data_IF_084501518526
#
_entry.id   IF_084501518526
#
_cell.length_a   1.000
_cell.length_b   1.000
_cell.length_c   1.000
_cell.angle_alpha   90.00
_cell.angle_beta   90.00
_cell.angle_gamma   90.00
#
_symmetry.space_group_name_H-M   'P 1'
#
loop_
_entity.id
_entity.type
_entity.pdbx_description
1 polymer ?
#
# COMPACT_ATOMS: atom_id res chain seq x y z
N UNK A 1 -8.71 22.58 5.27
CA UNK A 1 -8.74 22.52 5.97
C UNK A 1 -7.89 21.31 7.06
N UNK A 2 -8.04 20.29 8.06
CA UNK A 2 -7.40 19.77 8.46
C UNK A 2 -7.61 18.35 7.38
N UNK A 3 -6.32 17.56 7.19
CA UNK A 3 -6.52 16.34 6.34
C UNK A 3 -6.79 15.44 7.39
N UNK A 4 -7.68 14.57 6.77
CA UNK A 4 -8.03 13.38 6.87
C UNK A 4 -7.81 12.04 6.42
N UNK A 5 -6.32 11.54 6.96
CA UNK A 5 -5.49 10.55 6.52
C UNK A 5 -6.32 9.17 7.17
N UNK A 6 -6.27 8.46 5.77
CA UNK A 6 -6.12 7.02 6.42
C UNK A 6 -4.93 6.41 5.56
N UNK A 7 -4.77 5.08 6.06
CA UNK A 7 -3.37 4.19 5.50
C UNK A 7 -4.41 2.79 5.48
N UNK A 8 -3.60 2.21 4.82
CA UNK A 8 -3.92 0.64 4.67
C UNK A 8 -2.46 -0.15 4.06
N UNK A 9 -2.24 -1.55 4.53
CA UNK A 9 -0.76 -2.41 4.45
C UNK A 9 -1.21 -3.81 4.89
N UNK A 10 -1.06 -4.54 3.67
CA UNK A 10 -1.19 -6.26 4.17
C UNK A 10 -0.24 -6.82 5.23
N UNK A 11 0.75 -6.07 5.29
CA UNK A 11 1.95 -6.74 6.93
C UNK A 11 1.35 -6.06 8.06
N UNK A 12 1.44 -6.82 8.76
CA UNK A 12 0.89 -6.15 10.07
C UNK A 12 2.19 -5.26 10.75
N UNK A 13 3.71 -6.05 10.08
CA UNK A 13 4.46 -5.19 10.88
C UNK A 13 4.67 -3.64 9.96
N UNK A 14 4.43 -3.11 8.64
CA UNK A 14 4.47 -2.21 8.34
C UNK A 14 3.29 -1.65 8.78
N UNK A 15 2.07 -1.99 9.04
CA UNK A 15 0.76 -1.55 10.08
C UNK A 15 1.12 -0.60 11.48
N UNK A 16 1.89 -1.66 12.43
CA UNK A 16 2.44 -1.19 13.36
C UNK A 16 3.12 -0.20 13.60
N UNK A 17 3.84 -0.21 12.71
CA UNK A 17 5.24 1.11 11.94
C UNK A 17 4.30 1.83 11.85
N UNK A 18 3.58 2.66 10.57
CA UNK A 18 2.82 3.17 10.43
C UNK A 18 1.96 4.30 11.71
N UNK A 19 1.20 3.16 12.62
CA UNK A 19 0.24 3.45 13.34
C UNK A 19 1.09 4.40 14.58
N UNK A 20 2.05 3.96 14.67
CA UNK A 20 3.32 4.62 15.25
C UNK A 20 3.65 6.22 14.82
N UNK A 21 3.61 5.86 13.30
CA UNK A 21 3.92 7.37 12.92
C UNK A 21 2.83 8.38 12.69
N UNK A 22 1.46 8.02 12.44
CA UNK A 22 0.61 8.85 12.02
C UNK A 22 -0.43 9.26 12.81
N UNK A 23 -0.77 8.21 13.91
CA UNK A 23 -1.44 8.39 15.18
C UNK A 23 -1.49 9.37 15.78
N UNK A 24 -0.38 9.99 15.77
CA UNK A 24 -0.01 11.23 16.79
C UNK A 24 -0.58 12.27 16.22
N UNK A 25 -0.63 12.46 14.74
CA UNK A 25 -1.10 13.39 13.79
C UNK A 25 -2.89 13.12 13.44
N UNK A 26 -3.26 12.20 13.99
CA UNK A 26 -4.88 11.60 13.94
C UNK A 26 -5.21 10.92 12.78
N UNK A 27 -3.99 9.72 11.96
CA UNK A 27 -4.00 9.35 11.00
C UNK A 27 -4.55 7.95 11.33
N UNK A 28 -5.17 7.02 10.49
CA UNK A 28 -5.84 5.99 10.81
C UNK A 28 -5.33 4.77 9.53
N UNK A 29 -4.65 3.50 10.36
CA UNK A 29 -4.26 2.48 9.76
C UNK A 29 -4.64 1.30 9.76
N UNK A 30 -5.34 0.76 8.75
CA UNK A 30 -5.65 -0.67 8.81
C UNK A 30 -5.12 -1.94 8.39
N UNK A 31 -5.23 -2.37 8.90
CA UNK A 31 -4.72 -4.21 8.13
C UNK A 31 -5.32 -4.47 7.08
N UNK A 32 -5.28 -5.06 6.07
CA UNK A 32 -5.37 -5.57 4.85
C UNK A 32 -4.74 -5.63 3.58
N UNK A 33 -5.80 -6.43 2.28
CA UNK A 33 -5.26 -6.13 0.81
C UNK A 33 -6.21 -4.87 0.46
N UNK A 34 -5.16 -3.90 -0.08
CA UNK A 34 -5.41 -2.71 -0.58
C UNK A 34 -6.53 -1.96 -0.01
N UNK A 35 -8.11 -1.72 -0.77
CA UNK A 35 -9.14 -1.15 -0.16
C UNK A 35 -9.88 -2.14 0.34
N UNK A 36 -9.60 -3.27 0.42
CA UNK A 36 -10.68 -4.59 1.33
C UNK A 36 -9.88 -4.10 2.98
N UNK A 37 -9.37 -3.34 3.77
CA UNK A 37 -8.70 -2.63 4.43
C UNK A 37 -9.73 -1.33 4.80
N UNK A 38 -10.24 -0.91 3.83
CA UNK A 38 -10.69 0.33 3.79
C UNK A 38 -11.95 0.79 4.18
N UNK A 39 -12.62 1.73 5.23
CA UNK A 39 -14.04 1.59 5.48
C UNK A 39 -14.42 2.03 4.70
N UNK A 40 -15.61 1.62 4.43
CA UNK A 40 -16.54 1.48 3.43
C UNK A 40 -17.32 3.00 3.36
N UNK A 41 -17.48 3.46 4.44
CA UNK A 41 -17.70 5.07 4.06
C UNK A 41 -16.86 5.82 3.55
N UNK A 42 -15.82 5.71 3.48
CA UNK A 42 -14.74 6.15 2.58
C UNK A 42 -14.85 6.17 1.29
N UNK A 43 -16.10 5.77 0.58
CA UNK A 43 -16.06 5.24 -0.98
C UNK A 43 -16.56 6.70 -1.49
N UNK A 44 -16.32 7.54 -2.73
CA UNK A 44 -16.47 8.60 -3.38
C UNK A 44 -16.30 10.09 -2.52
N UNK A 45 -15.34 9.39 -1.19
CA UNK A 45 -14.94 10.94 -0.53
C UNK A 45 -12.94 11.11 -0.10
N UNK A 46 -12.60 10.14 -1.19
CA UNK A 46 -11.25 10.43 -0.94
C UNK A 46 -10.69 11.51 -1.76
N UNK A 47 -9.76 12.32 -1.50
CA UNK A 47 -9.77 13.80 -2.14
C UNK A 47 -8.08 13.41 -3.00
N UNK A 48 -7.56 12.48 -2.32
CA UNK A 48 -6.01 12.44 -3.10
C UNK A 48 -5.97 10.62 -2.36
N UNK A 49 -5.56 10.13 -3.57
CA UNK A 49 -5.53 8.64 -3.54
C UNK A 49 -3.45 8.31 -3.62
N UNK A 50 -2.89 7.96 -2.71
CA UNK A 50 -1.71 7.43 -3.00
C UNK A 50 -0.97 6.25 -2.51
N UNK A 51 -0.75 5.58 -3.76
CA UNK A 51 -0.11 4.10 -3.32
C UNK A 51 1.35 4.39 -4.17
N UNK A 52 2.14 3.61 -2.77
CA UNK A 52 3.22 3.11 -3.23
C UNK A 52 2.82 1.62 -3.63
N UNK A 53 2.89 0.75 -4.58
CA UNK A 53 2.87 -0.73 -4.43
C UNK A 53 4.19 -1.06 -5.07
N UNK A 54 4.58 -2.73 -4.85
CA UNK A 54 5.50 -3.02 -5.43
C UNK A 54 5.32 -3.24 -7.06
N UNK A 55 6.55 -3.13 -6.94
CA UNK A 55 6.82 -3.02 -8.79
C UNK A 55 7.46 -3.39 -9.45
N UNK A 56 8.64 -4.24 -9.00
CA UNK A 56 9.14 -5.42 -9.13
C UNK A 56 8.86 -6.74 -10.08
N UNK A 57 9.39 -6.36 -11.34
CA UNK A 57 8.50 -8.02 -11.82
C UNK A 57 9.42 -9.24 -11.19
N UNK A 58 8.79 -10.12 -10.99
CA UNK A 58 8.88 -11.67 -10.25
C UNK A 58 10.29 -12.26 -10.25
N UNK A 59 10.43 -12.28 -11.61
CA UNK A 59 11.98 -12.84 -12.23
C UNK A 59 13.13 -11.75 -12.43
N UNK A 60 12.88 -10.73 -11.96
CA UNK A 60 14.01 -9.75 -11.49
C UNK A 60 14.19 -9.46 -10.29
N UNK A 61 12.76 -10.15 -9.49
CA UNK A 61 13.44 -9.90 -8.11
C UNK A 61 14.78 -10.38 -6.96
N UNK A 62 15.08 -11.42 -7.51
CA UNK A 62 16.68 -12.55 -7.42
C UNK A 62 18.04 -11.36 -7.67
N UNK A 63 17.21 -10.66 -8.96
CA UNK A 63 18.60 -9.46 -9.05
C UNK A 63 18.63 -8.30 -8.91
N UNK A 64 17.91 -7.98 -8.23
CA UNK A 64 18.01 -6.90 -6.56
C UNK A 64 19.21 -7.16 -5.87
N UNK A 65 19.51 -5.60 -5.90
CA UNK A 65 20.97 -5.49 -4.84
C UNK A 65 20.63 -6.88 -3.39
N UNK A 66 21.48 -7.11 -2.87
CA UNK A 66 21.70 -7.99 -1.56
C UNK A 66 20.86 -7.17 -0.92
N UNK A 67 21.07 -6.05 -0.44
CA UNK A 67 20.09 -5.34 0.53
C UNK A 67 19.04 -5.33 0.22
N UNK A 68 18.59 -5.30 -0.52
CA UNK A 68 17.51 -5.13 -1.00
C UNK A 68 16.50 -6.79 -0.97
N UNK A 69 17.47 -7.80 -1.66
CA UNK A 69 16.72 -8.89 -1.48
C UNK A 69 16.74 -9.45 -0.37
N UNK A 70 17.65 -9.42 0.27
CA UNK A 70 18.20 -10.26 1.45
C UNK A 70 17.30 -9.77 3.01
N UNK A 71 16.65 -7.96 3.03
CA UNK A 71 16.49 -7.69 3.62
C UNK A 71 14.80 -6.72 3.78
N UNK A 72 14.39 -6.82 2.72
CA UNK A 72 13.18 -6.48 2.16
C UNK A 72 12.03 -7.40 2.61
N UNK A 73 10.90 -7.24 2.80
CA UNK A 73 9.68 -8.39 2.86
C UNK A 73 9.51 -8.62 1.21
N UNK A 74 9.38 -9.65 0.41
CA UNK A 74 8.94 -9.87 -1.11
C UNK A 74 7.78 -9.10 -0.97
N UNK A 75 6.80 -9.01 -0.19
CA UNK A 75 5.59 -8.28 -0.64
C UNK A 75 5.51 -6.92 -0.59
N UNK A 76 6.96 -6.19 -0.41
CA UNK A 76 7.17 -5.14 -0.78
C UNK A 76 7.78 -4.59 -2.26
N UNK A 77 8.64 -6.00 -2.53
CA UNK A 77 9.29 -5.87 -3.72
C UNK A 77 8.15 -6.29 -5.10
N UNK A 78 7.99 -7.77 -4.98
CA UNK A 78 7.23 -8.57 -5.90
C UNK A 78 5.61 -8.08 -6.82
N UNK A 79 5.89 -7.10 -7.91
CA UNK A 79 5.16 -6.52 -8.59
C UNK A 79 4.30 -7.75 -9.73
N UNK A 80 4.53 -9.09 -9.53
CA UNK A 80 3.67 -9.82 -10.15
C UNK A 80 4.31 -9.99 -11.49
N UNK A 81 3.87 -10.34 -12.56
CA UNK A 81 4.67 -11.31 -13.80
C UNK A 81 5.20 -9.80 -14.58
N UNK A 82 4.96 -8.67 -14.84
CA UNK A 82 5.79 -7.51 -15.25
C UNK A 82 5.93 -6.41 -14.49
N UNK A 83 5.70 -6.74 -12.99
CA UNK A 83 5.77 -5.62 -11.77
C UNK A 83 4.72 -4.85 -11.98
N UNK A 84 3.30 -4.58 -12.56
CA UNK A 84 2.23 -3.90 -12.37
C UNK A 84 1.14 -4.56 -12.02
N UNK A 85 0.98 -5.88 -11.65
CA UNK A 85 -0.39 -6.23 -11.33
C UNK A 85 -0.94 -5.72 -10.00
N UNK A 86 -0.08 -5.34 -9.13
CA UNK A 86 -0.87 -4.41 -7.84
C UNK A 86 -1.59 -3.14 -7.62
N UNK A 87 -0.54 -2.34 -9.18
CA UNK A 87 -0.80 -1.10 -9.64
C UNK A 87 -1.97 -1.44 -10.61
N UNK A 88 -2.01 -2.57 -10.93
CA UNK A 88 -3.23 -2.63 -12.31
C UNK A 88 -4.59 -2.56 -10.90
N UNK A 89 -4.36 -3.05 -9.86
CA UNK A 89 -5.38 -3.70 -8.79
C UNK A 89 -6.08 -2.33 -8.19
N UNK A 90 -4.97 -1.57 -8.05
CA UNK A 90 -4.98 0.12 -7.44
C UNK A 90 -6.16 0.92 -8.11
N UNK A 91 -4.98 0.88 -9.78
CA UNK A 91 -5.82 1.55 -10.96
C UNK A 91 -7.26 1.53 -10.76
N UNK A 92 -7.85 0.07 -11.23
CA UNK A 92 -8.92 -0.26 -11.91
C UNK A 92 -9.96 -0.05 -10.20
N UNK A 93 -9.56 0.20 -8.89
CA UNK A 93 -10.75 0.35 -7.96
C UNK A 93 -10.52 1.63 -7.75
N UNK A 94 -9.42 3.02 -8.15
CA UNK A 94 -9.42 4.39 -7.40
C UNK A 94 -10.79 5.03 -8.00
N UNK A 95 -11.65 4.71 -9.03
CA UNK A 95 -12.86 5.46 -9.71
C UNK A 95 -13.85 5.44 -8.37
N UNK A 96 -14.06 3.76 -7.49
CA UNK A 96 -14.92 3.99 -6.58
C UNK A 96 -14.51 4.71 -5.63
N UNK A 97 -13.56 4.89 -4.90
CA UNK A 97 -13.03 5.69 -3.96
C UNK A 97 -12.79 7.07 -3.83
N UNK A 98 -12.09 7.48 -5.10
CA UNK A 98 -12.26 9.39 -5.45
C UNK A 98 -13.40 10.00 -5.25
#
# INVERSE_FOLDING_TARGET
GPVELHAADIDPAAVRCARRNIAPAGGRVHHGDLYAALPADLRGRVDVLAANVPYVPTGEVPLLPSEARDHEPPAALDGGADGLDVLRRVAAGAPDWL
#
